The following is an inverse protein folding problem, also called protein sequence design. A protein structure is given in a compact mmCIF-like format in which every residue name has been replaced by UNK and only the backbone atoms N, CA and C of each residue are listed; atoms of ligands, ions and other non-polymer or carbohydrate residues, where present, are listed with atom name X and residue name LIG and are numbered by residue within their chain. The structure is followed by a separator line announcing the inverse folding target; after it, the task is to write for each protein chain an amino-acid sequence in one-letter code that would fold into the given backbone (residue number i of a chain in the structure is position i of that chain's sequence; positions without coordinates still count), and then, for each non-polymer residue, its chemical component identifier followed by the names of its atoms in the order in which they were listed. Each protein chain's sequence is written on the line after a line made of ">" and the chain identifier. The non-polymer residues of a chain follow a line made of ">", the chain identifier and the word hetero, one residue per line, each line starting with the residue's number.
data_IF_300362069608
#
_entry.id   IF_300362069608
#
_cell.length_a   1.000
_cell.length_b   1.000
_cell.length_c   1.000
_cell.angle_alpha   90.00
_cell.angle_beta   90.00
_cell.angle_gamma   90.00
#
_symmetry.space_group_name_H-M   'P 1'
#
loop_
_entity.id
_entity.type
_entity.pdbx_description
1 polymer ?
#
# COMPACT_ATOMS: atom_id res chain seq x y z
N UNK A 1 8.65 -13.26 -22.88
CA UNK A 1 7.55 -13.40 -23.64
C UNK A 1 6.53 -14.05 -22.47
N UNK A 2 5.05 -13.45 -21.88
CA UNK A 2 4.21 -14.06 -20.92
C UNK A 2 3.55 -14.72 -22.12
N UNK A 3 3.28 -15.74 -21.67
CA UNK A 3 2.39 -16.47 -22.03
C UNK A 3 0.58 -16.28 -21.94
N UNK A 4 -0.21 -16.55 -22.55
CA UNK A 4 -1.64 -16.44 -22.16
C UNK A 4 -2.28 -16.69 -20.61
N UNK A 5 -2.29 -17.86 -20.06
CA UNK A 5 -1.56 -18.64 -18.69
C UNK A 5 -0.90 -17.25 -17.60
N UNK A 6 0.60 -17.09 -17.85
CA UNK A 6 1.27 -16.35 -17.41
C UNK A 6 0.86 -14.91 -17.03
N UNK A 7 0.43 -14.65 -18.04
CA UNK A 7 -0.49 -12.89 -17.97
C UNK A 7 -1.57 -12.78 -16.89
N UNK A 8 -2.70 -13.95 -17.56
CA UNK A 8 -3.47 -14.38 -16.09
C UNK A 8 -2.83 -14.32 -14.80
N UNK A 9 -2.37 -15.26 -14.16
CA UNK A 9 -1.11 -15.22 -12.89
C UNK A 9 -0.83 -14.06 -12.47
N UNK A 10 -0.17 -13.60 -13.57
CA UNK A 10 0.37 -11.62 -12.66
C UNK A 10 -0.25 -11.13 -12.93
N UNK A 11 -1.93 -11.08 -13.48
CA UNK A 11 -2.75 -10.26 -13.74
C UNK A 11 -3.48 -10.22 -12.17
N UNK A 12 -3.88 -11.50 -11.73
CA UNK A 12 -4.51 -11.61 -10.51
C UNK A 12 -3.66 -11.49 -9.62
N UNK A 13 -2.07 -12.15 -9.42
CA UNK A 13 -1.34 -11.54 -8.20
C UNK A 13 -1.23 -9.57 -8.23
N UNK A 14 -0.93 -9.38 -9.44
CA UNK A 14 -0.71 -8.12 -9.45
C UNK A 14 -1.99 -7.25 -8.66
N UNK A 15 -3.18 -7.34 -9.06
CA UNK A 15 -4.79 -7.07 -8.47
C UNK A 15 -4.77 -7.21 -7.00
N UNK A 16 -4.54 -8.84 -6.29
CA UNK A 16 -4.87 -8.98 -5.31
C UNK A 16 -3.55 -8.08 -4.38
N UNK A 17 -2.32 -8.23 -4.75
CA UNK A 17 -1.30 -6.96 -4.11
C UNK A 17 -1.90 -5.59 -3.90
N UNK A 18 -2.39 -4.85 -5.12
CA UNK A 18 -2.95 -3.93 -5.28
C UNK A 18 -4.08 -3.73 -3.79
N UNK A 19 -5.09 -4.60 -4.09
CA UNK A 19 -5.94 -4.93 -2.98
C UNK A 19 -5.39 -4.90 -1.62
N UNK A 20 -4.84 -5.70 -1.48
CA UNK A 20 -4.17 -5.44 0.20
C UNK A 20 -3.67 -4.29 0.16
N UNK A 21 -2.68 -3.37 -0.35
CA UNK A 21 -1.85 -2.11 -0.85
C UNK A 21 -3.16 -1.07 -0.14
N UNK A 22 -4.54 -1.57 -0.60
CA UNK A 22 -5.39 -0.54 -0.54
C UNK A 22 -5.87 -0.51 0.96
N UNK A 23 -6.72 -1.69 0.89
CA UNK A 23 -7.00 -1.92 2.46
C UNK A 23 -6.33 -1.82 3.21
N UNK A 24 -4.47 -1.53 3.63
CA UNK A 24 -3.96 -1.41 4.27
C UNK A 24 -3.50 -0.12 4.54
N UNK A 25 -3.51 0.53 3.30
CA UNK A 25 -3.98 2.06 3.40
C UNK A 25 -5.43 2.78 3.98
N UNK A 26 -6.14 1.89 3.94
CA UNK A 26 -7.80 2.14 4.14
C UNK A 26 -7.52 2.39 5.64
N UNK A 27 -6.64 1.16 6.16
CA UNK A 27 -6.91 0.89 8.21
C UNK A 27 -6.27 1.67 8.91
N UNK A 28 -5.20 2.20 8.28
CA UNK A 28 -4.20 3.28 8.88
C UNK A 28 -5.02 4.65 8.49
N UNK A 29 -5.62 4.90 7.73
CA UNK A 29 -6.56 6.24 7.19
C UNK A 29 -7.38 6.44 8.75
N UNK A 30 -8.19 5.50 8.79
CA UNK A 30 -9.13 4.81 9.85
C UNK A 30 -8.88 5.21 11.58
N UNK A 31 -7.52 4.38 11.59
CA UNK A 31 -6.88 4.45 12.77
C UNK A 31 -6.37 6.24 13.20
N UNK A 32 -5.91 6.67 12.14
CA UNK A 32 -5.41 7.81 12.34
C UNK A 32 -6.46 8.82 12.55
N UNK A 33 -7.93 8.92 12.27
CA UNK A 33 -9.01 9.76 12.43
C UNK A 33 -9.83 9.83 13.94
N UNK A 34 -9.32 8.48 14.32
CA UNK A 34 -9.31 8.64 16.16
C UNK A 34 -7.90 9.24 17.11
N UNK A 35 -7.33 9.53 16.13
CA UNK A 35 -5.23 9.70 16.86
C UNK A 35 -5.93 11.65 16.98
N UNK A 36 -4.74 12.20 17.39
CA UNK A 36 -5.13 13.57 17.67
C UNK A 36 -3.96 14.23 17.05
N UNK A 37 -4.04 14.30 15.67
CA UNK A 37 -3.49 14.42 14.61
C UNK A 37 -3.36 16.39 14.34
N UNK A 38 -1.82 16.89 14.72
CA UNK A 38 -2.00 17.96 14.64
C UNK A 38 -2.97 19.21 13.59
N UNK A 39 -3.34 20.15 13.86
CA UNK A 39 -3.99 20.94 13.29
C UNK A 39 -3.96 20.98 11.47
N UNK A 40 -2.60 21.27 11.35
CA UNK A 40 -1.78 21.64 10.34
C UNK A 40 -1.20 20.86 9.00
N UNK A 41 -1.33 19.35 10.24
CA UNK A 41 -1.22 17.98 8.79
C UNK A 41 -1.94 17.28 8.94
N UNK A 42 -3.43 17.31 9.47
CA UNK A 42 -4.96 16.87 9.21
C UNK A 42 -5.01 16.91 7.61
N UNK A 43 -5.37 15.22 7.25
CA UNK A 43 -5.79 15.34 5.91
C UNK A 43 -4.81 14.75 4.41
N UNK A 44 -3.88 15.28 3.92
CA UNK A 44 -2.97 15.63 3.12
C UNK A 44 -1.73 15.24 3.74
N UNK A 45 -1.20 16.34 4.39
CA UNK A 45 0.20 16.05 4.69
C UNK A 45 0.79 14.53 6.06
N UNK A 46 -0.55 14.05 6.59
CA UNK A 46 0.23 13.07 7.25
C UNK A 46 -0.14 11.72 6.28
N UNK A 47 -1.26 11.82 5.19
CA UNK A 47 -1.01 10.53 4.36
C UNK A 47 -0.27 10.66 3.52
N UNK A 48 0.69 11.50 3.07
CA UNK A 48 2.37 11.35 2.39
C UNK A 48 2.80 10.51 3.17
N UNK A 49 2.96 11.45 4.43
CA UNK A 49 3.88 10.31 5.56
C UNK A 49 3.72 8.81 5.54
N UNK A 50 2.21 8.86 6.03
CA UNK A 50 1.85 7.28 5.88
C UNK A 50 2.40 6.57 4.50
N UNK A 51 1.66 7.12 3.52
CA UNK A 51 2.14 6.31 2.31
C UNK A 51 3.60 6.20 2.25
N UNK A 52 4.68 7.01 2.26
CA UNK A 52 5.81 6.98 2.12
C UNK A 52 6.47 5.74 3.78
N UNK A 53 5.70 6.14 4.70
CA UNK A 53 6.30 4.70 5.58
C UNK A 53 5.95 3.58 5.47
N UNK A 54 4.54 3.39 4.47
CA UNK A 54 4.18 2.13 3.98
C UNK A 54 4.80 1.50 2.45
N UNK A 55 5.52 2.39 2.05
CA UNK A 55 6.21 2.24 0.86
C UNK A 55 7.57 1.54 1.21
N UNK A 56 8.26 2.02 2.70
CA UNK A 56 9.29 1.14 3.53
C UNK A 56 8.92 -0.39 3.48
N UNK A 57 7.90 -0.33 4.38
CA UNK A 57 7.64 -1.60 4.47
C UNK A 57 7.28 -2.16 3.22
N UNK A 58 6.96 -1.81 1.87
CA UNK A 58 6.53 -2.82 0.57
C UNK A 58 8.45 -3.11 0.11
N UNK A 59 9.01 -2.12 0.70
CA UNK A 59 10.48 -2.01 -0.13
C UNK A 59 10.90 -3.48 0.78
N UNK A 60 10.43 -3.67 1.98
CA UNK A 60 11.42 -5.05 3.08
C UNK A 60 10.75 -6.35 2.30
N UNK A 61 9.89 -6.23 1.03
CA UNK A 61 9.51 -7.47 0.07
C UNK A 61 9.90 -7.41 -1.34
N UNK A 62 10.92 -6.22 -1.31
CA UNK A 62 11.40 -6.17 -2.65
C UNK A 62 12.87 -7.45 -2.97
N UNK A 63 13.66 -7.70 -1.62
CA UNK A 63 14.60 -8.62 -1.49
C UNK A 63 13.99 -9.88 -1.94
N UNK A 64 13.00 -10.34 -2.06
CA UNK A 64 11.92 -11.67 -2.42
C UNK A 64 12.73 -11.81 -4.09
N UNK A 65 13.98 -12.05 -4.27
CA UNK A 65 14.17 -12.53 -5.69
C UNK A 65 13.02 -14.00 -6.14
N UNK A 66 12.74 -13.80 -6.99
CA UNK A 66 12.26 -15.40 -8.05
C UNK A 66 13.43 -15.33 -9.21
#
# INVERSE_FOLDING_TARGET
>A
DYNFGESVVYGLGAGVGWALAITALAGVREKLKYSDVPDGLKGLGITFITVGLMSLGFMSFSGVSL
#
